data_IF_947120930496
#
_entry.id   IF_947120930496
#
_cell.length_a   1.000
_cell.length_b   1.000
_cell.length_c   1.000
_cell.angle_alpha   90.00
_cell.angle_beta   90.00
_cell.angle_gamma   90.00
#
_symmetry.space_group_name_H-M   'P 1'
#
loop_
_entity.id
_entity.type
_entity.pdbx_description
1 polymer ?
#
# COMPACT_ATOMS: atom_id res chain seq x y z
N UNK A 1 10.03 13.87 -21.64
CA UNK A 1 8.68 13.98 -21.71
C UNK A 1 8.69 15.02 -20.36
N UNK A 2 7.85 15.66 -20.88
CA UNK A 2 7.07 16.50 -19.68
C UNK A 2 5.72 16.04 -18.94
N UNK A 3 5.93 15.26 -17.86
CA UNK A 3 5.19 14.72 -17.15
C UNK A 3 4.50 15.28 -15.55
N UNK A 4 3.15 15.27 -15.71
CA UNK A 4 2.32 16.16 -14.57
C UNK A 4 1.89 14.54 -13.90
N UNK A 5 2.35 14.62 -12.49
CA UNK A 5 1.51 13.91 -11.38
C UNK A 5 0.73 14.33 -10.42
N UNK A 6 -0.31 14.13 -10.53
CA UNK A 6 -1.34 15.05 -9.55
C UNK A 6 -1.73 14.12 -8.12
N UNK A 7 -1.72 15.16 -7.29
CA UNK A 7 -2.40 14.31 -5.90
C UNK A 7 -2.75 15.63 -5.11
N UNK A 8 -4.18 15.37 -4.46
CA UNK A 8 -4.51 16.55 -3.58
C UNK A 8 -3.43 16.78 -2.33
N UNK A 9 -2.52 15.88 -2.03
CA UNK A 9 -1.86 16.38 -0.32
C UNK A 9 -0.28 16.03 -0.91
N UNK A 10 0.93 16.53 -0.72
CA UNK A 10 2.04 15.81 -0.72
C UNK A 10 2.62 15.67 0.31
N UNK A 11 2.95 14.59 1.25
CA UNK A 11 3.13 13.95 2.43
C UNK A 11 3.87 12.60 2.16
N UNK A 12 4.30 12.77 3.79
CA UNK A 12 5.40 11.21 3.61
C UNK A 12 4.73 9.89 4.37
N UNK A 13 3.92 10.58 5.04
CA UNK A 13 2.71 9.80 6.20
C UNK A 13 2.12 8.84 5.64
N UNK A 14 1.64 8.57 4.32
CA UNK A 14 0.66 7.59 3.86
C UNK A 14 1.54 6.58 2.68
N UNK A 15 1.15 5.52 2.00
CA UNK A 15 1.49 4.56 1.03
C UNK A 15 1.29 5.08 -0.16
N UNK A 16 0.44 5.83 -0.60
CA UNK A 16 0.52 6.31 -1.90
C UNK A 16 1.31 7.75 -1.78
N UNK A 17 1.23 8.56 -1.14
CA UNK A 17 2.10 9.66 -1.10
C UNK A 17 3.48 9.59 -1.05
N UNK A 18 4.11 8.45 -0.48
CA UNK A 18 5.59 8.32 -0.56
C UNK A 18 5.85 7.51 -1.79
N UNK A 19 4.78 6.48 -2.33
CA UNK A 19 4.78 5.96 -4.05
C UNK A 19 4.71 7.20 -4.85
N UNK A 20 4.22 8.21 -4.55
CA UNK A 20 4.22 9.53 -5.45
C UNK A 20 5.78 10.27 -5.46
N UNK A 21 5.34 10.25 -4.64
CA UNK A 21 7.27 11.15 -3.94
C UNK A 21 8.12 10.60 -4.54
N UNK A 22 8.47 8.81 -4.15
CA UNK A 22 9.40 8.14 -5.45
C UNK A 22 9.15 7.69 -6.86
N UNK A 23 8.10 7.81 -7.17
CA UNK A 23 7.70 8.02 -8.58
C UNK A 23 8.48 9.13 -9.29
N UNK A 24 8.10 10.82 -8.28
CA UNK A 24 8.39 11.50 -9.02
C UNK A 24 10.38 12.21 -9.01
N UNK A 25 10.71 11.12 -7.92
CA UNK A 25 12.26 11.16 -7.84
C UNK A 25 12.77 10.16 -9.06
N UNK A 26 12.00 9.11 -9.18
CA UNK A 26 13.00 8.23 -10.18
C UNK A 26 12.36 8.52 -11.64
N UNK A 27 11.19 9.21 -11.56
CA UNK A 27 11.22 9.63 -13.30
C UNK A 27 12.32 10.91 -13.43
N UNK A 28 12.62 11.82 -12.71
CA UNK A 28 13.33 12.75 -12.62
C UNK A 28 14.90 12.46 -13.00
N UNK A 29 15.30 11.10 -12.40
CA UNK A 29 16.33 10.40 -12.67
C UNK A 29 16.68 9.51 -13.70
N UNK A 30 15.30 9.80 -14.10
CA UNK A 30 15.78 9.08 -16.02
C UNK A 30 15.23 10.07 -16.87
N UNK A 31 15.41 11.50 -16.66
CA UNK A 31 15.64 12.46 -17.27
C UNK A 31 14.44 13.30 -17.77
N UNK A 32 13.23 12.61 -17.43
CA UNK A 32 11.94 13.82 -17.25
C UNK A 32 11.74 14.38 -16.65
N UNK A 33 11.08 15.71 -17.21
CA UNK A 33 10.40 16.66 -16.63
C UNK A 33 9.28 16.37 -15.96
N UNK A 34 9.28 16.97 -14.36
CA UNK A 34 8.51 16.31 -14.04
C UNK A 34 7.64 17.30 -12.76
N UNK A 35 6.40 17.41 -13.12
CA UNK A 35 5.49 18.35 -12.09
C UNK A 35 4.64 17.76 -11.60
N UNK A 36 4.89 18.27 -10.32
CA UNK A 36 3.94 17.86 -9.36
C UNK A 36 2.86 18.96 -9.12
N UNK A 37 1.39 18.42 -9.07
CA UNK A 37 -0.16 19.18 -8.90
C UNK A 37 -0.46 18.69 -7.60
N UNK A 38 -0.56 19.12 -6.61
CA UNK A 38 -0.82 19.20 -5.65
C UNK A 38 -1.72 20.54 -5.01
N UNK A 39 -3.18 19.81 -4.24
CA UNK A 39 -3.84 21.18 -3.40
C UNK A 39 -2.94 21.76 -2.26
N UNK A 40 -2.23 20.58 -1.29
CA UNK A 40 -1.53 21.24 -0.74
C UNK A 40 -0.30 20.21 -0.64
N UNK A 41 0.89 21.14 -0.14
CA UNK A 41 2.26 20.81 0.49
C UNK A 41 3.03 20.84 1.76
N UNK A 42 2.89 19.51 2.17
CA UNK A 42 3.38 19.31 4.03
C UNK A 42 4.58 19.18 3.68
N UNK A 43 5.36 19.07 2.61
CA UNK A 43 6.98 18.83 2.18
C UNK A 43 6.93 19.08 1.06
N UNK A 44 8.29 19.79 0.81
CA UNK A 44 8.68 20.37 -0.66
C UNK A 44 8.75 18.83 -1.54
N UNK A 45 8.54 19.58 -2.83
CA UNK A 45 8.72 18.66 -4.12
C UNK A 45 9.83 17.94 -3.95
N UNK A 46 10.16 16.68 -4.54
CA UNK A 46 11.80 16.16 -4.95
C UNK A 46 12.47 17.16 -5.34
N UNK A 47 14.26 17.25 -4.73
CA UNK A 47 14.58 18.38 -6.09
C UNK A 47 14.72 17.72 -7.03
N UNK A 48 15.13 18.94 -8.08
CA UNK A 48 14.81 19.21 -9.25
C UNK A 48 13.59 18.90 -9.95
N UNK A 49 12.80 19.22 -9.54
CA UNK A 49 10.82 18.66 -9.77
C UNK A 49 10.19 19.43 -9.89
N UNK A 50 9.07 20.50 -10.08
CA UNK A 50 8.49 21.87 -10.27
C UNK A 50 7.15 21.49 -9.50
N UNK A 51 7.23 21.94 -8.55
CA UNK A 51 5.86 21.85 -7.56
C UNK A 51 4.71 22.87 -8.15
N UNK A 52 3.44 22.85 -8.02
CA UNK A 52 2.32 23.25 -8.57
C UNK A 52 1.48 23.07 -7.82
N UNK A 53 0.73 24.50 -7.07
CA UNK A 53 -0.56 24.47 -5.92
C UNK A 53 -1.69 24.57 -6.65
N UNK A 54 -2.46 23.39 -6.76
CA UNK A 54 -3.78 23.99 -7.43
C UNK A 54 -4.57 24.46 -6.44
N UNK A 55 -5.27 25.24 -6.93
CA UNK A 55 -6.10 26.61 -6.52
C UNK A 55 -7.37 25.91 -6.22
N UNK A 56 -7.17 24.61 -4.61
CA UNK A 56 -8.37 23.94 -4.58
C UNK A 56 -8.64 23.94 -2.66
N UNK A 57 -9.82 24.02 -2.32
CA UNK A 57 -10.31 24.65 -1.03
C UNK A 57 -9.77 23.47 0.32
N UNK A 58 -8.83 23.97 1.01
CA UNK A 58 -8.62 22.80 2.13
C UNK A 58 -9.28 21.96 3.55
N UNK A 59 -10.91 22.77 3.31
CA UNK A 59 -11.57 22.66 4.59
C UNK A 59 -13.06 22.70 4.01
N UNK A 60 -13.97 21.74 3.93
CA UNK A 60 -14.22 20.80 4.58
C UNK A 60 -13.42 19.67 3.45
N UNK A 61 -13.46 17.76 4.28
CA UNK A 61 -13.35 17.16 3.17
C UNK A 61 -13.67 17.05 1.95
N UNK A 62 -15.39 17.37 1.99
CA UNK A 62 -16.25 17.05 0.76
C UNK A 62 -15.64 18.72 -0.30
N UNK A 63 -15.69 20.02 0.07
CA UNK A 63 -15.39 20.86 -0.70
C UNK A 63 -13.91 20.57 -1.20
N UNK A 64 -13.04 20.38 -0.60
CA UNK A 64 -11.51 20.22 -0.73
C UNK A 64 -11.44 18.57 -1.97
N UNK A 65 -11.95 17.53 -2.06
CA UNK A 65 -12.31 16.00 -3.09
C UNK A 65 -13.41 17.01 -3.99
N UNK A 66 -14.03 17.63 -4.05
CA UNK A 66 -14.89 18.63 -5.28
C UNK A 66 -14.00 19.09 -5.89
N UNK A 67 -13.74 20.68 -5.35
CA UNK A 67 -12.72 21.27 -6.03
C UNK A 67 -11.36 21.44 -6.47
N UNK A 68 -10.80 19.99 -5.80
CA UNK A 68 -9.78 19.12 -6.73
C UNK A 68 -9.90 18.55 -7.58
N UNK A 69 -10.68 17.21 -7.68
CA UNK A 69 -11.31 16.90 -8.48
C UNK A 69 -11.45 17.51 -9.53
N UNK A 70 -12.33 18.92 -9.58
CA UNK A 70 -12.57 19.31 -11.47
C UNK A 70 -11.83 20.91 -11.55
N UNK A 71 -11.10 21.24 -10.64
CA UNK A 71 -10.02 22.57 -10.84
C UNK A 71 -8.56 21.67 -11.51
N UNK A 72 -8.12 20.54 -10.72
CA UNK A 72 -6.92 20.20 -11.38
C UNK A 72 -6.46 19.88 -12.75
N UNK A 73 -7.73 19.09 -13.30
CA UNK A 73 -7.28 19.17 -14.93
C UNK A 73 -7.20 19.92 -15.62
N UNK A 74 -8.21 21.12 -15.24
CA UNK A 74 -8.09 22.83 -16.45
C UNK A 74 -7.08 23.50 -15.80
N UNK A 75 -6.36 23.15 -14.51
CA UNK A 75 -5.26 23.70 -14.30
C UNK A 75 -4.03 23.30 -14.42
N UNK A 76 -3.65 21.70 -14.97
CA UNK A 76 -2.96 21.00 -15.50
C UNK A 76 -3.06 21.53 -16.40
N UNK A 77 -3.99 21.21 -17.23
CA UNK A 77 -3.85 21.53 -19.34
C UNK A 77 -3.26 22.33 -19.53
N UNK A 78 -2.97 23.79 -18.56
CA UNK A 78 -2.23 24.84 -19.20
C UNK A 78 -0.93 24.55 -19.25
N UNK A 79 -0.28 24.06 -18.49
CA UNK A 79 1.21 23.52 -18.32
C UNK A 79 1.66 22.48 -19.53
N UNK A 80 0.71 22.64 -20.51
CA UNK A 80 1.22 21.41 -21.74
C UNK A 80 1.71 20.44 -21.43
N UNK A 81 1.99 19.54 -20.49
CA UNK A 81 2.59 18.32 -20.32
C UNK A 81 1.57 16.83 -21.26
N UNK A 82 3.43 16.36 -21.56
CA UNK A 82 3.19 15.37 -22.42
C UNK A 82 1.68 14.44 -21.77
N UNK A 83 1.66 13.64 -20.91
CA UNK A 83 1.17 13.16 -20.18
C UNK A 83 0.96 13.52 -18.66
N UNK A 84 -0.60 13.39 -17.99
CA UNK A 84 -1.30 13.30 -16.98
C UNK A 84 -1.35 12.43 -16.06
N UNK A 85 -0.48 11.75 -15.27
CA UNK A 85 -1.09 10.66 -14.15
C UNK A 85 -1.67 11.12 -12.72
N UNK A 86 -2.31 10.86 -12.58
CA UNK A 86 -3.52 10.75 -10.93
C UNK A 86 -3.17 9.75 -10.20
N UNK A 87 -2.88 10.13 -8.68
CA UNK A 87 -2.78 9.56 -7.55
C UNK A 87 -3.73 9.33 -6.50
N UNK A 88 -4.70 10.70 -7.35
CA UNK A 88 -5.69 10.86 -6.49
C UNK A 88 -7.11 10.98 -7.42
N UNK A 89 -8.80 11.09 -6.97
CA UNK A 89 -9.99 11.18 -7.34
C UNK A 89 -9.99 12.94 -8.43
N UNK A 90 -9.61 12.44 -9.87
CA UNK A 90 -9.57 13.51 -10.60
C UNK A 90 -10.89 13.00 -11.95
N UNK A 91 -11.87 14.47 -12.09
CA UNK A 91 -12.89 14.06 -13.29
C UNK A 91 -12.03 13.65 -14.50
N UNK A 92 -11.01 14.21 -15.14
CA UNK A 92 -10.18 13.68 -16.30
C UNK A 92 -8.65 13.53 -16.30
N UNK A 93 -7.78 12.91 -16.31
CA UNK A 93 -6.09 12.68 -16.87
C UNK A 93 -6.07 11.84 -17.52
N UNK A 94 -5.06 11.61 -18.17
CA UNK A 94 -4.88 10.16 -18.51
C UNK A 94 -4.18 9.02 -18.47
N UNK A 95 -4.03 9.11 -17.02
CA UNK A 95 -3.08 7.46 -16.68
C UNK A 95 -3.79 7.97 -15.32
N UNK A 96 -4.94 7.28 -14.72
CA UNK A 96 -5.47 7.15 -13.49
C UNK A 96 -4.61 6.27 -12.73
N UNK A 97 -3.79 5.91 -11.69
CA UNK A 97 -2.96 4.81 -10.70
C UNK A 97 -3.86 4.74 -9.58
N UNK A 98 -4.70 3.57 -9.35
CA UNK A 98 -5.96 3.29 -8.33
C UNK A 98 -4.77 2.39 -7.39
N UNK A 99 -4.58 3.08 -5.93
CA UNK A 99 -3.55 2.37 -5.14
C UNK A 99 -4.59 1.90 -3.82
N UNK A 100 -5.31 1.99 -3.72
CA UNK A 100 -6.15 1.47 -2.61
C UNK A 100 -7.33 0.67 -3.69
N UNK A 101 -7.76 0.68 -4.83
CA UNK A 101 -9.13 -0.03 -5.62
C UNK A 101 -10.56 0.59 -5.06
N UNK A 102 -11.27 0.21 -6.07
CA UNK A 102 -13.08 0.89 -5.88
C UNK A 102 -13.45 1.47 -4.68
N UNK A 103 -13.87 2.27 -4.73
CA UNK A 103 -14.20 3.06 -3.22
C UNK A 103 -16.12 2.79 -3.11
N UNK A 104 -16.20 1.78 -4.06
CA UNK A 104 -17.50 0.81 -4.06
C UNK A 104 -17.49 -0.29 -3.40
N UNK A 105 -15.79 -0.98 -3.77
CA UNK A 105 -15.56 -2.41 -3.18
C UNK A 105 -15.29 -2.50 -1.27
N UNK A 106 -14.75 -0.99 -1.47
CA UNK A 106 -14.40 -0.59 -0.19
C UNK A 106 -15.18 -0.37 0.68
N UNK A 107 -16.85 0.23 0.55
CA UNK A 107 -17.65 0.65 1.00
C UNK A 107 -18.02 -0.74 1.48
N UNK A 108 -18.31 -1.72 0.18
CA UNK A 108 -19.10 -3.25 0.42
C UNK A 108 -17.90 -4.00 1.71
N UNK A 109 -17.15 -4.11 1.54
CA UNK A 109 -15.84 -5.00 2.14
C UNK A 109 -16.17 -4.45 3.98
N UNK A 110 -16.05 -2.88 3.84
CA UNK A 110 -16.48 -2.32 5.44
C UNK A 110 -17.83 -2.45 6.14
N UNK A 111 -18.62 -2.46 5.15
CA UNK A 111 -20.37 -2.60 5.65
C UNK A 111 -20.29 -4.21 6.15
N UNK A 112 -20.00 -4.79 5.67
CA UNK A 112 -20.07 -6.30 5.81
C UNK A 112 -19.06 -6.46 7.26
N UNK A 113 -18.52 -5.72 7.46
CA UNK A 113 -17.32 -6.06 8.70
C UNK A 113 -18.25 -4.75 10.25
N UNK A 114 -19.02 -4.06 9.34
CA UNK A 114 -19.99 -2.88 11.06
C UNK A 114 -21.34 -3.31 11.14
N UNK A 115 -21.82 -2.76 11.99
CA UNK A 115 -23.23 -2.78 12.92
C UNK A 115 -24.17 -1.79 11.67
N UNK A 116 -25.12 -1.74 12.10
CA UNK A 116 -26.28 -1.94 11.16
C UNK A 116 -26.23 -0.26 10.90
N UNK A 117 -26.21 0.51 12.18
CA UNK A 117 -25.81 2.13 12.11
C UNK A 117 -24.66 2.90 11.53
N UNK A 118 -23.53 1.77 11.25
CA UNK A 118 -22.58 2.35 10.64
C UNK A 118 -22.87 1.75 9.17
N UNK A 119 -23.62 0.98 8.71
CA UNK A 119 -24.09 0.75 7.66
C UNK A 119 -24.49 1.57 6.90
N UNK A 120 -25.49 2.11 7.76
CA UNK A 120 -26.64 3.09 6.85
C UNK A 120 -25.86 4.70 6.67
N UNK A 121 -24.67 4.86 8.01
CA UNK A 121 -23.97 6.06 7.46
C UNK A 121 -23.47 6.33 6.30
N UNK A 122 -22.17 5.08 5.68
CA UNK A 122 -21.61 4.72 4.83
C UNK A 122 -22.42 4.51 3.45
N UNK A 123 -23.87 4.48 3.46
CA UNK A 123 -24.71 4.98 1.87
C UNK A 123 -25.12 6.18 2.13
N UNK A 124 -25.53 7.22 3.34
CA UNK A 124 -26.21 8.38 3.63
C UNK A 124 -24.81 9.40 3.41
N UNK A 125 -23.79 9.32 3.60
CA UNK A 125 -22.61 10.30 3.78
C UNK A 125 -22.46 10.83 2.63
N UNK A 126 -22.71 12.13 2.14
CA UNK A 126 -22.23 13.56 1.21
C UNK A 126 -21.20 12.89 0.39
N UNK A 127 -19.93 12.63 1.62
CA UNK A 127 -18.61 12.75 1.52
C UNK A 127 -18.72 10.96 0.42
N UNK A 128 -19.43 9.89 0.60
CA UNK A 128 -19.07 8.88 -0.10
C UNK A 128 -20.15 8.64 -1.64
N UNK A 129 -20.84 9.50 -1.17
CA UNK A 129 -21.73 9.18 -2.86
C UNK A 129 -21.19 10.55 -3.35
N UNK A 130 -20.00 11.78 -3.06
CA UNK A 130 -19.44 12.31 -4.05
C UNK A 130 -18.11 11.41 -4.87
N UNK A 131 -17.67 10.86 -3.94
CA UNK A 131 -16.54 10.14 -4.10
C UNK A 131 -17.12 9.08 -5.24
N UNK A 132 -17.73 8.33 -4.88
CA UNK A 132 -18.24 7.37 -6.04
C UNK A 132 -18.59 8.14 -7.43
N UNK A 133 -19.34 9.60 -7.00
CA UNK A 133 -19.52 9.89 -8.72
C UNK A 133 -18.64 10.84 -9.24
N UNK A 134 -17.58 11.01 -8.50
CA UNK A 134 -16.03 11.32 -9.14
C UNK A 134 -15.57 10.15 -9.80
N UNK A 135 -15.65 9.05 -9.46
CA UNK A 135 -15.06 8.03 -9.24
C UNK A 135 -15.50 6.97 -10.56
N UNK A 136 -16.76 7.18 -10.85
CA UNK A 136 -17.58 6.69 -12.38
C UNK A 136 -17.21 7.78 -13.39
N UNK A 137 -17.18 8.67 -13.33
CA UNK A 137 -16.94 9.43 -14.18
C UNK A 137 -15.05 9.48 -14.37
N UNK A 138 -14.21 8.90 -13.58
CA UNK A 138 -12.75 8.91 -13.14
C UNK A 138 -12.43 7.29 -14.52
N UNK A 139 -13.43 6.61 -13.97
CA UNK A 139 -13.35 5.07 -14.70
C UNK A 139 -14.03 5.15 -15.63
N UNK A 140 -14.97 6.05 -16.18
CA UNK A 140 -15.63 5.75 -17.39
C UNK A 140 -14.98 6.48 -18.68
N UNK A 141 -15.59 5.93 -19.39
CA UNK A 141 -15.12 7.14 -21.13
C UNK A 141 -14.92 8.42 -21.13
N UNK A 142 -13.72 8.92 -21.14
CA UNK A 142 -13.57 10.00 -21.56
C UNK A 142 -12.72 10.31 -19.91
N UNK A 143 -12.75 10.29 -18.70
CA UNK A 143 -12.37 9.65 -17.42
C UNK A 143 -10.79 9.54 -17.10
N UNK A 144 -10.52 8.56 -17.69
CA UNK A 144 -8.71 8.32 -18.40
C UNK A 144 -8.75 7.07 -19.41
N UNK A 145 -7.58 6.96 -19.95
CA UNK A 145 -7.12 6.64 -21.18
C UNK A 145 -7.07 5.14 -20.66
N UNK A 146 -6.11 4.97 -19.47
CA UNK A 146 -5.72 4.10 -18.91
C UNK A 146 -5.89 3.68 -17.25
N UNK A 147 -6.19 2.92 -16.52
CA UNK A 147 -5.74 2.85 -15.48
C UNK A 147 -4.87 1.60 -14.40
N UNK A 148 -4.36 2.17 -13.94
CA UNK A 148 -3.09 1.28 -13.76
C UNK A 148 -3.84 0.84 -12.06
N UNK A 149 -3.62 -0.48 -11.80
CA UNK A 149 -4.38 -1.34 -10.94
C UNK A 149 -3.31 -1.65 -9.99
N UNK A 150 -2.77 -1.97 -8.55
CA UNK A 150 -1.37 -2.19 -7.90
C UNK A 150 -1.24 -3.67 -7.98
N UNK A 151 -2.64 -4.35 -7.96
CA UNK A 151 -2.24 -5.83 -8.17
C UNK A 151 -2.99 -6.55 -8.75
N UNK A 152 -3.38 -7.56 -9.40
CA UNK A 152 -4.48 -8.17 -10.06
C UNK A 152 -5.52 -8.70 -9.53
N UNK A 153 -5.71 -8.66 -8.39
CA UNK A 153 -7.30 -8.24 -7.56
C UNK A 153 -8.23 -7.03 -7.65
N UNK A 154 -6.83 -5.52 -7.36
CA UNK A 154 -7.68 -4.69 -7.69
C UNK A 154 -7.79 -4.53 -8.93
N UNK A 155 -7.14 -4.75 -10.74
CA UNK A 155 -7.46 -4.96 -11.81
C UNK A 155 -8.84 -5.67 -11.56
N UNK A 156 -8.82 -6.65 -11.86
CA UNK A 156 -10.30 -7.48 -11.55
C UNK A 156 -11.52 -6.57 -10.58
N UNK A 157 -11.12 -6.37 -9.49
CA UNK A 157 -12.30 -5.17 -8.68
C UNK A 157 -12.59 -4.00 -9.46
N UNK A 158 -12.01 -3.60 -10.29
CA UNK A 158 -11.80 -2.08 -10.77
C UNK A 158 -13.05 -2.48 -12.11
N UNK A 159 -12.33 -3.95 -13.10
CA UNK A 159 -12.94 -4.09 -14.52
C UNK A 159 -14.05 -4.36 -14.01
N UNK A 160 -14.65 -5.23 -12.79
CA UNK A 160 -15.58 -5.90 -12.52
C UNK A 160 -16.96 -4.50 -12.38
N UNK A 161 -16.60 -3.62 -11.05
CA UNK A 161 -17.02 -2.59 -10.46
C UNK A 161 -17.78 -1.39 -11.73
N UNK A 162 -16.98 -1.45 -12.76
CA UNK A 162 -17.14 -0.19 -13.57
C UNK A 162 -17.18 -0.93 -14.95
N UNK A 163 -17.66 -2.59 -15.68
CA UNK A 163 -17.62 -2.71 -16.70
C UNK A 163 -16.63 -2.31 -17.79
N UNK A 164 -15.73 -1.99 -17.41
CA UNK A 164 -14.67 -1.54 -18.03
C UNK A 164 -13.79 -2.81 -19.40
N UNK A 165 -13.84 -2.35 -20.35
CA UNK A 165 -13.20 -2.71 -21.75
C UNK A 165 -11.75 -3.10 -21.15
N UNK A 166 -11.70 -4.48 -21.98
CA UNK A 166 -10.26 -5.30 -21.80
C UNK A 166 -8.87 -4.07 -22.53
N UNK A 167 -8.15 -4.30 -21.73
CA UNK A 167 -7.30 -3.33 -21.90
C UNK A 167 -6.62 -1.86 -21.53
N UNK A 168 -7.74 -1.61 -21.11
CA UNK A 168 -7.28 -0.01 -20.41
C UNK A 168 -7.72 -0.29 -18.60
N UNK A 169 -7.64 -1.32 -18.34
CA UNK A 169 -6.75 -1.60 -16.93
C UNK A 169 -5.79 -2.36 -17.11
N UNK A 170 -4.80 -1.72 -16.70
CA UNK A 170 -3.34 -2.71 -16.53
C UNK A 170 -2.73 -2.89 -15.15
N UNK A 171 -2.45 -3.93 -14.79
CA UNK A 171 -1.41 -3.83 -13.39
C UNK A 171 0.51 -3.61 -13.36
N UNK A 172 0.29 -2.46 -12.33
CA UNK A 172 1.41 -2.44 -12.14
C UNK A 172 1.48 -2.39 -10.95
N UNK A 173 2.53 -3.28 -10.37
CA UNK A 173 2.86 -3.79 -8.65
C UNK A 173 3.78 -2.11 -8.09
N UNK A 174 3.65 -1.96 -6.97
CA UNK A 174 4.58 -1.03 -6.40
C UNK A 174 6.44 -1.47 -6.42
N UNK A 175 7.07 -0.41 -6.46
CA UNK A 175 8.70 -0.94 -5.88
C UNK A 175 8.88 -1.12 -4.80
N UNK A 176 9.80 -1.47 -4.40
CA UNK A 176 10.39 -2.11 -2.99
C UNK A 176 12.44 -1.69 -3.19
N UNK A 177 12.94 -0.94 -2.05
CA UNK A 177 13.95 -0.38 -2.10
C UNK A 177 14.66 -1.87 -1.64
N UNK A 178 15.22 -2.31 -2.62
CA UNK A 178 15.91 -3.87 -2.15
C UNK A 178 17.28 -3.88 -1.17
N UNK A 179 18.06 -2.58 -1.25
CA UNK A 179 19.37 -2.30 -0.36
C UNK A 179 18.67 -1.85 1.17
N UNK A 180 17.75 -1.02 1.39
CA UNK A 180 17.63 -0.75 3.05
C UNK A 180 17.01 -1.95 3.65
N UNK A 181 15.77 -2.72 2.53
CA UNK A 181 15.31 -4.08 3.06
C UNK A 181 15.95 -5.00 2.53
N UNK A 182 16.86 -5.74 2.93
CA UNK A 182 17.91 -7.20 3.01
C UNK A 182 18.02 -8.03 4.22
N UNK A 183 18.09 -9.16 3.70
CA UNK A 183 18.76 -10.34 4.48
C UNK A 183 19.49 -10.43 5.52
N UNK A 184 20.77 -9.38 4.70
CA UNK A 184 22.19 -9.08 5.47
C UNK A 184 21.74 -8.48 6.67
N UNK A 185 20.80 -7.85 6.78
CA UNK A 185 20.61 -7.05 8.27
C UNK A 185 20.69 -7.47 9.32
N UNK A 186 19.94 -9.06 9.36
CA UNK A 186 19.74 -9.91 10.01
C UNK A 186 20.66 -10.36 11.28
N UNK A 187 22.14 -10.78 10.77
CA UNK A 187 22.95 -10.77 11.74
C UNK A 187 23.58 -9.62 12.74
N UNK A 188 23.46 -8.27 12.04
CA UNK A 188 23.91 -7.36 12.62
C UNK A 188 22.44 -6.35 13.30
N UNK A 189 21.88 -5.93 12.68
CA UNK A 189 21.07 -4.87 13.29
C UNK A 189 19.67 -5.69 14.13
N UNK A 190 19.58 -7.04 13.17
CA UNK A 190 18.50 -7.71 13.76
C UNK A 190 18.48 -8.13 15.26
N UNK A 191 19.81 -8.45 15.14
CA UNK A 191 20.31 -9.50 16.62
C UNK A 191 20.53 -8.01 17.78
N UNK A 192 21.42 -6.86 17.08
CA UNK A 192 21.01 -5.69 18.36
C UNK A 192 19.78 -5.08 18.64
N UNK A 193 18.44 -5.06 17.73
CA UNK A 193 17.27 -5.32 18.29
C UNK A 193 16.89 -6.13 19.27
N UNK A 194 16.76 -7.67 18.71
CA UNK A 194 16.22 -8.34 19.68
C UNK A 194 17.29 -8.30 21.59
N UNK A 195 18.51 -8.23 21.28
CA UNK A 195 19.11 -7.86 22.37
C UNK A 195 18.32 -6.55 23.42
N UNK A 196 18.32 -5.36 22.34
CA UNK A 196 17.70 -4.17 23.24
C UNK A 196 16.57 -4.76 23.77
N UNK A 197 15.22 -5.49 23.10
CA UNK A 197 14.00 -5.75 23.34
C UNK A 197 13.74 -6.68 24.32
N UNK A 198 15.15 -7.30 24.68
CA UNK A 198 15.65 -8.90 25.89
C UNK A 198 14.75 -10.16 25.09
N UNK A 199 14.40 -10.15 24.29
CA UNK A 199 14.04 -11.44 23.36
C UNK A 199 15.64 -12.09 23.17
N UNK A 200 14.80 -13.56 23.76
CA UNK A 200 15.78 -14.79 23.73
C UNK A 200 16.41 -14.86 22.10
N UNK A 201 17.28 -15.33 22.17
CA UNK A 201 17.94 -15.67 20.97
C UNK A 201 17.39 -16.55 20.25
N UNK A 202 17.00 -18.03 20.92
CA UNK A 202 16.75 -18.97 20.15
C UNK A 202 14.44 -18.40 20.12
N UNK A 203 14.19 -17.52 20.80
CA UNK A 203 12.71 -17.45 20.00
C UNK A 203 12.53 -17.09 18.70
N UNK A 204 10.72 -17.65 18.35
CA UNK A 204 10.97 -16.88 17.28
C UNK A 204 9.94 -15.66 17.12
N UNK A 205 10.48 -14.51 16.53
CA UNK A 205 9.58 -13.43 15.83
C UNK A 205 8.90 -13.22 15.13
N UNK A 206 7.23 -12.62 15.63
CA UNK A 206 6.71 -12.30 14.64
C UNK A 206 6.49 -10.92 14.47
N UNK A 207 6.17 -10.25 13.57
CA UNK A 207 5.63 -8.77 13.78
C UNK A 207 4.69 -8.39 12.72
N UNK A 208 4.15 -7.30 13.43
CA UNK A 208 2.95 -6.62 12.99
C UNK A 208 3.86 -4.86 13.07
N UNK A 209 3.34 -4.94 11.31
CA UNK A 209 3.42 -3.70 10.77
C UNK A 209 2.44 -2.91 10.31
N UNK A 210 2.27 -1.60 10.82
CA UNK A 210 0.81 -0.53 9.90
C UNK A 210 0.77 0.49 10.88
N UNK A 211 -0.41 1.35 10.16
CA UNK A 211 -0.99 2.19 10.86
C UNK A 211 -2.94 2.18 10.88
N UNK A 212 -3.80 2.30 11.28
CA UNK A 212 -4.85 1.92 11.98
C UNK A 212 -4.99 0.21 12.13
N UNK A 213 -5.01 -0.32 13.45
CA UNK A 213 -4.72 -1.25 13.99
C UNK A 213 -5.65 -2.16 13.94
N UNK A 214 -7.23 -1.75 13.95
CA UNK A 214 -8.67 -2.25 13.77
C UNK A 214 -8.31 -2.89 11.81
N UNK A 215 -7.74 -1.75 11.34
CA UNK A 215 -8.06 -2.38 9.65
C UNK A 215 -7.63 -3.56 9.55
N UNK A 216 -5.77 -3.29 9.89
CA UNK A 216 -5.24 -3.88 9.58
C UNK A 216 -4.77 -5.04 10.52
N UNK A 217 -6.09 -5.47 10.81
CA UNK A 217 -6.04 -6.57 12.31
C UNK A 217 -5.50 -7.08 13.33
N UNK A 218 -4.88 -6.08 13.63
CA UNK A 218 -4.10 -6.15 15.14
C UNK A 218 -4.84 -6.70 16.07
N UNK A 219 -6.56 -6.37 16.15
CA UNK A 219 -7.25 -6.91 17.56
C UNK A 219 -7.47 -8.72 16.95
N UNK A 220 -7.15 -9.26 15.94
CA UNK A 220 -7.58 -10.55 15.78
C UNK A 220 -6.37 -10.98 16.39
N UNK A 221 -5.05 -10.57 15.74
CA UNK A 221 -3.64 -11.17 16.62
C UNK A 221 -3.86 -11.11 17.92
N UNK A 222 -4.08 -10.40 18.56
CA UNK A 222 -3.77 -9.63 19.77
C UNK A 222 -4.96 -11.13 20.66
N UNK A 223 -5.97 -11.40 20.12
CA UNK A 223 -6.88 -11.82 20.63
C UNK A 223 -6.57 -13.41 20.40
N UNK A 224 -5.77 -13.85 19.13
CA UNK A 224 -5.30 -14.99 19.27
C UNK A 224 -4.05 -15.31 19.71
N UNK A 225 -3.56 -14.24 20.27
CA UNK A 225 -2.09 -14.72 20.97
C UNK A 225 -2.39 -15.14 22.30
N UNK A 226 -3.68 -14.53 22.99
CA UNK A 226 -4.24 -14.60 24.34
C UNK A 226 -4.71 -15.85 24.49
N UNK A 227 -5.27 -16.26 23.35
CA UNK A 227 -5.81 -17.77 23.18
C UNK A 227 -4.68 -18.88 23.52
N UNK A 228 -3.48 -18.27 23.33
CA UNK A 228 -2.32 -19.81 23.93
C UNK A 228 -1.51 -20.61 22.95
N UNK A 229 -0.54 -20.80 22.95
CA UNK A 229 0.10 -22.02 22.05
C UNK A 229 0.56 -21.09 21.00
N UNK A 230 1.83 -20.06 21.76
CA UNK A 230 2.74 -18.94 21.21
C UNK A 230 3.65 -19.03 22.01
N UNK A 231 3.82 -20.27 22.84
CA UNK A 231 4.95 -20.26 23.72
C UNK A 231 6.62 -20.42 22.48
N UNK A 232 7.50 -19.18 23.63
CA UNK A 232 8.80 -18.94 22.63
C UNK A 232 8.40 -18.71 21.86
N UNK A 233 7.47 -18.07 21.29
CA UNK A 233 7.01 -16.83 20.09
C UNK A 233 7.09 -15.67 20.39
N UNK A 234 7.54 -14.19 20.22
CA UNK A 234 7.24 -13.13 20.40
C UNK A 234 6.25 -12.24 19.51
N UNK A 235 5.50 -11.26 19.40
CA UNK A 235 4.25 -10.31 18.92
C UNK A 235 5.36 -9.01 19.13
N UNK A 236 5.94 -8.33 18.03
CA UNK A 236 6.21 -7.38 17.89
C UNK A 236 5.01 -6.05 16.91
N UNK A 237 4.77 -5.35 17.79
CA UNK A 237 4.03 -4.38 17.10
C UNK A 237 4.59 -2.87 16.96
N UNK A 238 4.51 -2.39 15.38
CA UNK A 238 5.55 -1.52 14.81
C UNK A 238 4.26 -0.47 13.95
N UNK A 239 3.96 0.52 14.47
CA UNK A 239 3.23 1.40 13.61
C UNK A 239 2.43 2.53 14.73
N UNK A 240 1.27 2.95 14.25
CA UNK A 240 0.68 4.30 14.85
C UNK A 240 -0.78 3.82 14.72
N UNK A 241 -1.20 4.39 16.06
CA UNK A 241 -3.14 4.10 15.77
C UNK A 241 -3.49 5.32 16.89
N UNK A 242 -4.57 5.87 16.99
CA UNK A 242 -5.09 6.91 17.47
C UNK A 242 -5.19 6.31 19.13
N UNK A 243 -5.26 5.08 19.30
CA UNK A 243 -5.33 4.08 20.47
C UNK A 243 -3.91 3.50 20.60
N UNK A 244 -3.09 3.51 20.53
CA UNK A 244 -2.09 3.09 20.78
C UNK A 244 -1.88 2.75 22.26
N UNK A 245 -2.10 3.85 23.18
CA UNK A 245 -1.65 3.42 24.37
C UNK A 245 -2.71 2.90 24.79
N UNK A 246 -4.16 2.88 24.79
CA UNK A 246 -5.20 1.45 24.82
C UNK A 246 -4.85 0.26 24.86
N UNK A 247 -4.27 0.13 23.44
CA UNK A 247 -3.71 -1.43 22.93
C UNK A 247 -2.58 -1.76 23.95
N UNK A 248 -1.86 -0.54 24.51
CA UNK A 248 -0.25 -1.13 24.74
C UNK A 248 -0.89 -1.55 26.28
N UNK A 249 -1.70 -0.77 27.29
CA UNK A 249 -2.22 -1.35 28.64
C UNK A 249 -2.89 -2.25 28.59
N UNK A 250 -3.43 -2.32 27.39
CA UNK A 250 -4.61 -3.75 27.60
C UNK A 250 -3.62 -5.04 27.46
N UNK A 251 -2.80 -4.89 26.53
CA UNK A 251 -2.35 -6.35 25.41
C UNK A 251 -0.81 -6.71 25.70
N UNK A 252 0.31 -5.42 26.36
CA UNK A 252 1.40 -5.32 26.30
C UNK A 252 2.23 -6.47 27.89
N UNK A 253 2.93 -7.28 27.47
CA UNK A 253 3.47 -8.56 28.24
C UNK A 253 4.74 -8.61 27.43
N UNK A 254 5.60 -9.56 28.44
CA UNK A 254 6.96 -10.23 28.03
C UNK A 254 6.99 -10.47 26.46
N UNK A 255 6.04 -11.19 25.77
CA UNK A 255 6.13 -11.52 24.81
C UNK A 255 5.31 -10.99 23.80
N UNK A 256 4.53 -9.76 24.21
CA UNK A 256 4.10 -8.36 22.92
C UNK A 256 4.51 -7.23 23.32
N UNK A 257 5.29 -6.87 22.50
CA UNK A 257 6.05 -5.95 22.91
C UNK A 257 5.95 -4.50 21.66
N UNK A 258 4.90 -3.45 22.25
CA UNK A 258 4.67 -2.10 21.67
C UNK A 258 5.43 -1.65 21.22
N UNK A 259 6.50 -1.31 20.26
CA UNK A 259 7.49 -0.69 19.77
C UNK A 259 7.11 0.82 19.20
N UNK A 260 5.31 0.93 19.10
CA UNK A 260 5.31 2.24 18.27
C UNK A 260 5.34 2.63 16.73
N UNK A 261 5.26 4.19 16.26
CA UNK A 261 6.69 4.40 15.30
C UNK A 261 7.73 4.54 14.92
N UNK A 262 7.99 3.92 13.88
CA UNK A 262 9.99 3.63 13.99
C UNK A 262 10.19 3.88 12.98
N UNK A 263 11.33 5.11 12.51
CA UNK A 263 12.13 5.49 11.46
C UNK A 263 12.39 4.44 10.76
N UNK A 264 13.21 3.62 11.29
CA UNK A 264 14.19 2.71 10.72
C UNK A 264 13.23 1.15 10.71
N UNK A 265 12.35 0.71 10.10
CA UNK A 265 11.37 -0.25 10.39
C UNK A 265 11.75 -1.50 9.79
N UNK A 266 12.98 -1.25 9.11
CA UNK A 266 13.98 -2.02 8.27
C UNK A 266 14.46 -3.03 9.27
N UNK A 267 15.21 -2.37 10.68
CA UNK A 267 15.58 -3.36 11.69
C UNK A 267 14.19 -4.37 12.04
N UNK A 268 13.00 -3.25 12.42
CA UNK A 268 12.46 -4.61 12.90
C UNK A 268 11.74 -5.80 12.08
N UNK A 269 11.80 -5.91 10.60
CA UNK A 269 12.03 -6.42 9.61
C UNK A 269 13.12 -7.80 10.01
N UNK A 270 14.50 -7.26 9.92
CA UNK A 270 15.59 -7.86 10.31
C UNK A 270 15.40 -8.76 11.79
N UNK A 271 14.79 -7.98 12.75
CA UNK A 271 14.36 -9.13 13.88
C UNK A 271 13.42 -9.91 13.88
N UNK A 272 12.75 -10.04 12.76
CA UNK A 272 11.68 -10.94 12.38
C UNK A 272 12.04 -12.08 12.16
N UNK A 273 10.66 -12.95 12.17
CA UNK A 273 10.93 -14.86 12.12
C UNK A 273 9.75 -14.35 10.34
N UNK A 274 8.78 -14.08 11.12
CA UNK A 274 7.57 -13.94 10.09
C UNK A 274 6.67 -12.59 10.10
N UNK A 275 6.01 -11.66 9.08
CA UNK A 275 5.23 -10.60 9.26
C UNK A 275 3.50 -11.69 9.13
N UNK A 276 3.04 -10.98 9.89
CA UNK A 276 1.59 -11.27 10.37
C UNK A 276 0.73 -10.12 9.91
N UNK A 277 -0.84 -10.14 8.92
CA UNK A 277 -1.10 -8.64 8.05
C UNK A 277 -2.48 -9.41 7.81
N UNK A 278 -3.48 -9.80 9.06
CA UNK A 278 -4.67 -10.22 8.88
C UNK A 278 -6.05 -8.67 8.62
N UNK A 279 -5.28 -8.38 7.41
CA UNK A 279 -6.24 -7.04 7.11
C UNK A 279 -7.60 -7.59 7.14
N UNK A 280 -8.46 -6.43 7.17
CA UNK A 280 -9.97 -6.62 6.31
C UNK A 280 -9.91 -6.37 4.85
N UNK A 281 -8.85 -5.38 4.07
CA UNK A 281 -8.60 -4.52 3.21
C UNK A 281 -7.23 -4.09 3.14
N UNK A 282 -6.56 -5.13 2.44
CA UNK A 282 -5.12 -4.21 1.63
C UNK A 282 -5.00 -4.74 0.48
N UNK A 283 -4.83 -3.48 -0.09
CA UNK A 283 -4.67 -3.58 -1.66
C UNK A 283 -3.14 -4.17 -2.48
N UNK A 284 -2.22 -3.61 -1.90
CA UNK A 284 -1.20 -3.88 -2.42
C UNK A 284 0.14 -4.37 -1.48
N UNK A 285 0.12 -4.16 0.48
CA UNK A 285 0.56 -4.24 0.83
C UNK A 285 2.13 -4.00 1.20
N UNK A 286 2.73 -2.86 1.15
CA UNK A 286 3.76 -2.60 0.96
C UNK A 286 4.60 -3.01 2.49
N UNK A 287 4.00 -3.17 3.13
CA UNK A 287 4.76 -3.66 4.37
C UNK A 287 5.02 -5.12 4.24
N UNK A 288 4.07 -5.80 3.49
CA UNK A 288 4.17 -7.04 3.41
C UNK A 288 5.57 -7.35 2.17
N UNK A 289 5.26 -6.31 1.06
CA UNK A 289 6.49 -6.34 0.30
C UNK A 289 7.72 -6.03 1.07
N UNK A 290 7.79 -4.97 1.92
CA UNK A 290 9.22 -4.47 2.73
C UNK A 290 9.77 -5.88 3.58
N UNK A 291 8.56 -7.02 3.77
CA UNK A 291 8.97 -7.77 4.97
C UNK A 291 9.96 -9.23 4.05
N UNK A 292 9.04 -8.81 2.67
CA UNK A 292 9.59 -10.10 1.62
C UNK A 292 11.16 -9.89 0.98
N UNK A 293 11.30 -8.69 0.75
CA UNK A 293 12.44 -7.73 0.94
C UNK A 293 13.45 -8.55 1.92
N UNK A 294 13.41 -7.76 3.17
CA UNK A 294 14.22 -8.47 4.07
C UNK A 294 14.13 -10.01 4.53
N UNK A 295 13.73 -10.95 3.71
CA UNK A 295 13.34 -12.00 3.42
C UNK A 295 12.95 -12.98 4.83
N UNK A 296 11.65 -12.23 5.05
CA UNK A 296 10.49 -12.56 5.65
C UNK A 296 9.37 -13.36 5.28
N UNK A 297 9.03 -14.25 5.66
CA UNK A 297 7.85 -14.56 5.31
C UNK A 297 6.70 -13.99 5.86
N UNK A 298 5.40 -13.99 5.21
CA UNK A 298 4.41 -13.52 4.95
C UNK A 298 3.29 -14.06 5.32
N UNK A 299 2.32 -14.11 6.45
CA UNK A 299 1.36 -14.43 6.70
C UNK A 299 -0.31 -13.15 6.58
N UNK A 300 -0.59 -12.93 5.47
CA UNK A 300 -1.82 -11.87 5.03
C UNK A 300 -3.01 -12.30 4.56
N UNK A 301 -3.90 -11.51 4.38
CA UNK A 301 -5.38 -11.80 4.05
C UNK A 301 -5.10 -12.12 2.26
N UNK A 302 -5.73 -12.59 1.72
CA UNK A 302 -5.86 -13.04 0.39
C UNK A 302 -6.44 -11.79 -0.57
N UNK A 303 -5.40 -12.01 -1.43
CA UNK A 303 -5.52 -10.86 -2.31
C UNK A 303 -4.70 -9.03 -2.51
N UNK A 304 -3.42 -9.68 -1.08
CA UNK A 304 -2.63 -8.63 -1.44
C UNK A 304 -1.37 -9.00 -2.67
N UNK A 305 -1.32 -7.78 -3.03
CA UNK A 305 -0.83 -7.83 -4.13
C UNK A 305 0.88 -7.93 -4.24
N UNK A 306 1.34 -7.80 -3.15
CA UNK A 306 2.50 -8.24 -2.62
C UNK A 306 3.24 -9.55 -2.71
N UNK A 307 2.00 -10.30 -2.79
CA UNK A 307 1.75 -12.03 -3.11
C UNK A 307 1.46 -12.58 -4.39
N UNK A 308 1.40 -11.69 -5.49
CA UNK A 308 0.31 -12.38 -6.42
C UNK A 308 2.09 -13.15 -7.74
N UNK A 309 2.92 -12.83 -7.24
CA UNK A 309 4.04 -13.21 -8.08
C UNK A 309 4.77 -14.21 -6.66
N UNK A 310 4.32 -14.41 -5.75
CA UNK A 310 4.86 -15.52 -4.60
C UNK A 310 5.37 -16.73 -5.20
N UNK A 311 6.21 -17.77 -4.51
CA UNK A 311 6.21 -19.08 -5.22
C UNK A 311 4.87 -19.75 -4.41
N UNK A 312 4.24 -21.00 -4.35
CA UNK A 312 3.41 -21.95 -4.12
C UNK A 312 3.42 -21.70 -2.55
N UNK A 313 4.60 -22.08 -2.13
CA UNK A 313 5.25 -22.23 -0.48
C UNK A 313 4.82 -20.89 0.26
N UNK A 314 4.93 -19.63 -0.42
CA UNK A 314 4.64 -18.53 0.25
C UNK A 314 3.33 -17.99 0.65
N UNK A 315 2.73 -18.93 -0.50
CA UNK A 315 1.30 -18.33 -0.73
C UNK A 315 -0.10 -19.38 0.18
N UNK A 316 1.26 -20.27 0.91
CA UNK A 316 0.72 -20.96 2.25
C UNK A 316 0.05 -20.18 3.16
N UNK A 317 0.93 -19.02 3.52
CA UNK A 317 0.31 -17.79 3.96
C UNK A 317 -0.55 -16.94 4.13
N UNK A 318 -1.61 -17.13 2.74
CA UNK A 318 -2.87 -16.55 2.09
C UNK A 318 -3.73 -16.97 3.22
N UNK A 319 -4.54 -16.19 3.69
CA UNK A 319 -5.80 -16.32 4.75
C UNK A 319 -7.11 -16.32 3.28
N UNK A 320 -7.79 -17.52 3.71
CA UNK A 320 -8.95 -17.67 3.00
C UNK A 320 -10.09 -16.78 3.59
N UNK A 321 -10.14 -17.08 5.31
CA UNK A 321 -10.64 -16.03 6.16
C UNK A 321 -10.08 -15.52 7.33
N UNK A 322 -9.94 -14.38 7.32
CA UNK A 322 -9.49 -13.34 7.84
C UNK A 322 -10.41 -13.75 9.55
N UNK A 323 -11.03 -13.81 9.77
CA UNK A 323 -12.20 -14.02 10.92
C UNK A 323 -11.74 -15.40 11.59
N UNK A 324 -11.48 -16.35 10.76
CA UNK A 324 -11.24 -17.72 11.10
C UNK A 324 -9.64 -17.82 11.97
N UNK A 325 -9.39 -18.19 13.44
CA UNK A 325 -8.69 -17.79 14.14
C UNK A 325 -7.48 -18.99 13.93
N UNK A 326 -8.66 -20.23 13.72
CA UNK A 326 -7.95 -21.65 13.44
C UNK A 326 -7.04 -21.80 12.56
N UNK A 327 -7.70 -21.15 11.18
CA UNK A 327 -6.66 -20.78 9.70
C UNK A 327 -5.27 -20.14 10.50
N UNK A 328 -5.84 -18.62 10.88
CA UNK A 328 -4.59 -17.57 11.65
C UNK A 328 -3.12 -18.23 12.26
N UNK A 329 -3.78 -19.46 13.08
CA UNK A 329 -3.13 -19.85 13.54
C UNK A 329 -2.02 -20.57 12.89
N UNK A 330 -2.69 -22.05 12.13
CA UNK A 330 -1.87 -23.23 11.84
C UNK A 330 -1.08 -21.98 10.64
N UNK A 331 -1.28 -21.07 10.05
CA UNK A 331 -0.64 -20.49 8.93
C UNK A 331 0.95 -19.79 9.66
N UNK A 332 0.59 -19.02 11.04
CA UNK A 332 1.73 -18.67 11.30
C UNK A 332 2.78 -19.75 11.94
N UNK A 333 2.21 -20.97 12.94
CA UNK A 333 2.70 -22.15 13.13
C UNK A 333 3.59 -22.81 12.14
N UNK A 334 3.23 -23.21 10.62
CA UNK A 334 3.66 -23.33 9.32
C UNK A 334 4.52 -22.83 9.19
N UNK A 335 4.68 -21.34 9.03
CA UNK A 335 5.66 -20.91 8.23
C UNK A 335 6.91 -20.37 9.20
N UNK A 336 6.74 -20.71 10.68
CA UNK A 336 7.75 -20.72 11.88
C UNK A 336 8.59 -22.25 11.72
N UNK A 337 8.10 -23.01 11.56
CA UNK A 337 8.74 -24.54 11.45
C UNK A 337 10.47 -23.87 10.94
N UNK A 338 11.45 -24.30 11.40
CA UNK A 338 12.72 -23.76 11.61
C UNK A 338 13.01 -24.76 10.47
N UNK A 339 12.89 -25.79 10.06
CA UNK A 339 13.96 -26.47 9.17
C UNK A 339 13.55 -25.67 7.57
N UNK A 340 12.17 -25.43 7.37
CA UNK A 340 11.68 -24.86 6.06
C UNK A 340 12.04 -23.24 6.23
N UNK A 341 12.28 -22.53 7.21
CA UNK A 341 12.03 -21.36 7.31
C UNK A 341 13.39 -20.69 6.64
N UNK A 342 15.09 -21.48 6.29
CA UNK A 342 15.72 -20.87 5.73
C UNK A 342 15.62 -20.69 3.98
N UNK A 343 14.49 -21.83 4.13
CA UNK A 343 14.16 -21.44 1.97
C UNK A 343 13.15 -21.07 1.67
N UNK A 344 11.82 -20.80 2.76
CA UNK A 344 11.13 -19.70 2.77
C UNK A 344 11.79 -18.27 3.10
N UNK A 345 12.66 -17.76 3.59
CA UNK A 345 13.82 -16.48 3.50
C UNK A 345 14.30 -16.55 2.35
N UNK A 346 14.84 -16.96 1.62
CA UNK A 346 15.12 -17.08 0.29
C UNK A 346 14.05 -17.07 -0.67
N UNK A 347 12.76 -17.91 -0.81
CA UNK A 347 11.96 -17.67 -2.02
C UNK A 347 11.06 -16.32 -1.61
N UNK A 348 10.84 -15.54 -0.08
CA UNK A 348 10.81 -14.25 -0.01
C UNK A 348 11.47 -13.41 -0.67
N UNK A 349 12.82 -13.22 -0.70
CA UNK A 349 13.75 -12.18 -1.16
C UNK A 349 13.63 -12.55 -2.82
N UNK A 350 14.01 -13.44 -3.07
CA UNK A 350 13.55 -13.66 -4.52
C UNK A 350 11.96 -13.33 -5.05
N UNK A 351 10.54 -13.61 -4.50
CA UNK A 351 9.75 -12.78 -4.57
C UNK A 351 9.84 -11.31 -4.90
N UNK A 352 10.66 -10.49 -3.54
CA UNK A 352 10.39 -9.15 -3.41
C UNK A 352 11.50 -8.52 -4.91
N UNK A 353 12.26 -9.36 -5.49
CA UNK A 353 13.29 -9.05 -6.28
C UNK A 353 12.44 -8.67 -7.94
N UNK A 354 11.53 -8.90 -7.69
CA UNK A 354 10.27 -9.11 -9.27
C UNK A 354 9.80 -7.83 -8.88
N UNK A 355 10.27 -7.07 -7.91
CA UNK A 355 9.42 -5.71 -7.64
C UNK A 355 10.23 -4.88 -7.35
N UNK A 356 11.23 -4.53 -7.49
CA UNK A 356 12.42 -3.45 -8.01
C UNK A 356 11.89 -2.31 -8.37
N UNK A 357 11.97 -0.60 -8.03
CA UNK A 357 11.70 0.45 -8.71
C UNK A 357 11.95 0.46 -9.66
N UNK A 358 13.14 -0.21 -10.74
CA UNK A 358 13.75 -0.09 -11.79
C UNK A 358 12.23 -0.86 -12.49
N UNK A 359 11.91 -1.85 -12.30
CA UNK A 359 10.57 -2.63 -13.06
C UNK A 359 9.45 -1.94 -12.80
N UNK A 360 9.12 -1.30 -11.62
CA UNK A 360 8.04 0.46 -11.50
C UNK A 360 8.00 1.55 -12.64
N UNK A 361 9.49 1.62 -12.51
CA UNK A 361 9.62 2.98 -13.63
C UNK A 361 9.25 2.70 -15.20
N UNK A 362 10.04 1.42 -15.38
CA UNK A 362 9.88 0.73 -17.08
C UNK A 362 8.88 0.26 -17.21
N UNK A 363 8.01 0.07 -16.35
CA UNK A 363 6.80 -0.48 -16.48
C UNK A 363 6.45 0.88 -16.65
N UNK A 364 6.09 1.82 -15.79
CA UNK A 364 5.14 3.08 -16.09
C UNK A 364 5.79 4.05 -17.32
N UNK A 365 6.76 3.70 -17.77
CA UNK A 365 7.31 4.81 -18.96
C UNK A 365 6.85 3.91 -20.22
N UNK A 366 6.32 2.98 -19.88
CA UNK A 366 6.35 2.09 -21.06
C UNK A 366 4.54 2.32 -21.09
N UNK A 367 3.86 2.71 -20.43
CA UNK A 367 2.03 3.03 -19.87
C UNK A 367 2.15 3.79 -20.74
N UNK A 368 2.99 5.50 -19.79
CA UNK A 368 2.95 6.78 -20.41
C UNK A 368 3.16 7.03 -21.48
N UNK A 369 4.32 6.55 -22.72
CA UNK A 369 5.40 6.37 -23.61
C UNK A 369 3.30 5.91 -24.75
N UNK A 370 2.81 4.68 -24.36
CA UNK A 370 1.80 4.47 -25.24
C UNK A 370 0.63 5.31 -25.35
N UNK A 371 0.31 6.14 -24.17
CA UNK A 371 -0.68 7.37 -23.70
C UNK A 371 -0.42 8.24 -24.61
N UNK A 372 0.55 8.87 -24.44
CA UNK A 372 0.97 10.07 -24.93
C UNK A 372 1.28 9.55 -26.68
N UNK A 373 1.47 9.07 -27.22
CA UNK A 373 1.62 8.73 -28.69
C UNK A 373 0.00 8.19 -29.21
N UNK A 374 -1.07 8.11 -28.46
CA UNK A 374 -2.46 8.13 -28.78
C UNK A 374 -2.93 9.85 -28.84
N UNK A 375 -2.22 11.01 -28.20
CA UNK A 375 -2.98 12.11 -28.10
C UNK A 375 -2.38 12.55 -30.11
N UNK A 376 -4.09 13.14 -30.01
CA UNK A 376 -4.28 13.22 -32.15
C UNK A 376 -3.23 14.47 -31.73
N UNK A 377 -2.50 15.07 -32.82
CA UNK A 377 -1.47 16.33 -33.19
C UNK A 377 0.03 16.01 -32.85
N UNK A 378 0.22 15.29 -32.54
CA UNK A 378 2.04 14.75 -32.21
C UNK A 378 2.21 13.64 -33.47
N UNK A 379 2.47 13.94 -34.56
CA UNK A 379 3.55 13.02 -35.25
C UNK A 379 4.57 12.73 -34.57
N UNK A 380 5.37 11.78 -34.65
CA UNK A 380 6.93 11.43 -33.78
C UNK A 380 7.80 12.61 -34.67
#
# INVERSE_FOLDING_TARGET
MKIALAHKRLELRGGTERILYRTAEGLRDRGHEVHLFCGDFVIDPPAGTFGHRVPSLRWPRTARLLTFAYLAPGFIARHRCDVVVSFDRMVAQDIFRSGGGPHRTFLEKMRRAENLARKLWYGLAPYHRLLLAIERRQMGDGGSKKIIAVCDQIGREIADAYHIANGKVVVLHNGVDLERFHPRRRDAEGRKLRESLNIPPDARVVVFVGTGFRRKGLDRLLRLWDSGGFEGIYLLVVGNDSKLSNYRNRWARNDIIFAGPQPLVENYYAAADLLVLPSIQEAFGNVALEALASGVPVVASAGVGALDQASADLRRGLLGDVENPGELKSKILSLLERERWPELSRSARRTAERYSWENYFSGLERIMKQVAAERPGRAP
#
